data_IF_238706022184
#
_entry.id   IF_238706022184
#
_cell.length_a   1.000
_cell.length_b   1.000
_cell.length_c   1.000
_cell.angle_alpha   90.00
_cell.angle_beta   90.00
_cell.angle_gamma   90.00
#
_symmetry.space_group_name_H-M   'P 1'
#
loop_
_entity.id
_entity.type
_entity.pdbx_description
1 polymer ?
#
# COMPACT_ATOMS: atom_id res chain seq x y z
N UNK A 1 1.81 -15.62 -4.49
CA UNK A 1 0.88 -16.26 -3.78
C UNK A 1 1.83 -17.12 -2.66
N UNK A 2 1.82 -16.89 -0.92
CA UNK A 2 1.99 -17.90 -0.18
C UNK A 2 0.61 -18.19 0.65
N UNK A 3 0.90 -19.71 0.57
CA UNK A 3 -0.23 -20.67 1.00
C UNK A 3 0.88 -20.92 2.52
N UNK A 4 0.04 -20.51 3.70
CA UNK A 4 0.16 -20.89 5.22
C UNK A 4 -0.88 -21.83 5.87
N UNK A 5 -0.79 -23.16 5.97
CA UNK A 5 -1.45 -23.89 6.86
C UNK A 5 -0.77 -24.38 7.81
N UNK A 6 -1.23 -23.08 8.96
CA UNK A 6 -0.69 -23.36 10.30
C UNK A 6 -0.93 -22.80 11.82
N UNK A 7 -2.32 -22.58 11.60
CA UNK A 7 -3.39 -22.17 13.01
C UNK A 7 -4.49 -22.14 12.66
N UNK A 8 -4.88 -24.15 13.66
CA UNK A 8 -5.88 -24.88 13.79
C UNK A 8 -6.96 -24.31 12.89
N UNK A 9 -7.10 -25.06 12.05
CA UNK A 9 -7.81 -25.53 10.22
C UNK A 9 -8.08 -24.12 9.40
N UNK A 10 -7.16 -23.03 9.67
CA UNK A 10 -7.58 -22.30 9.01
C UNK A 10 -6.71 -22.03 7.70
N UNK A 11 -6.77 -21.52 6.48
CA UNK A 11 -5.37 -22.33 5.49
C UNK A 11 -5.60 -20.57 4.77
N UNK A 12 -4.46 -19.84 4.66
CA UNK A 12 -4.40 -18.11 4.77
C UNK A 12 -3.16 -18.37 3.59
N UNK A 13 -4.05 -17.58 2.57
CA UNK A 13 -3.40 -17.26 1.60
C UNK A 13 -3.26 -15.50 0.73
N UNK A 14 -2.18 -15.53 1.32
CA UNK A 14 -1.41 -14.18 0.67
C UNK A 14 -1.00 -14.10 -0.56
N UNK A 15 -1.56 -12.77 -1.13
CA UNK A 15 -1.90 -11.95 -2.58
C UNK A 15 -0.69 -10.70 -2.23
N UNK A 16 0.29 -10.99 -2.37
CA UNK A 16 1.25 -9.82 -2.35
C UNK A 16 1.59 -9.37 -3.51
N UNK A 17 1.78 -8.03 -3.91
CA UNK A 17 1.84 -7.18 -5.49
C UNK A 17 3.23 -6.71 -5.36
N UNK A 18 4.14 -6.85 -6.20
CA UNK A 18 5.43 -6.62 -6.11
C UNK A 18 5.44 -5.10 -6.45
N UNK A 19 6.31 -4.11 -5.72
CA UNK A 19 6.95 -3.00 -6.33
C UNK A 19 7.47 -2.53 -7.58
N UNK A 20 8.01 -1.20 -7.71
CA UNK A 20 9.05 -1.18 -8.59
C UNK A 20 10.17 -1.72 -8.53
N UNK A 21 11.24 -2.15 -8.84
CA UNK A 21 12.72 -2.34 -9.00
C UNK A 21 13.27 -1.17 -8.37
N UNK A 22 14.13 -1.15 -7.47
CA UNK A 22 15.17 -0.08 -6.99
C UNK A 22 16.09 0.87 -7.79
N UNK A 23 16.26 0.50 -8.99
CA UNK A 23 16.59 1.63 -10.13
C UNK A 23 15.45 2.07 -11.11
N UNK A 24 14.28 1.47 -11.30
CA UNK A 24 13.70 2.04 -11.51
C UNK A 24 12.47 3.06 -10.78
N UNK A 25 12.82 2.60 -9.36
CA UNK A 25 12.00 3.78 -8.35
C UNK A 25 11.59 5.36 -8.52
N UNK A 26 13.22 5.85 -9.50
CA UNK A 26 13.41 6.75 -10.07
C UNK A 26 11.99 7.46 -10.84
N UNK A 27 12.29 6.77 -12.22
CA UNK A 27 11.48 6.30 -13.03
C UNK A 27 9.58 6.87 -12.23
N UNK A 28 9.50 5.98 -11.30
CA UNK A 28 8.53 6.32 -10.74
C UNK A 28 7.97 7.63 -10.26
N UNK A 29 8.74 8.21 -9.85
CA UNK A 29 8.60 9.64 -8.77
C UNK A 29 7.74 10.71 -10.55
N UNK A 30 9.29 10.70 -11.18
CA UNK A 30 9.15 11.24 -12.80
C UNK A 30 7.87 11.13 -13.67
N UNK A 31 7.61 9.76 -13.96
CA UNK A 31 6.67 9.44 -14.96
C UNK A 31 5.31 8.93 -14.03
N UNK A 32 4.60 9.44 -13.34
CA UNK A 32 3.70 9.65 -12.51
C UNK A 32 2.54 9.95 -13.29
N UNK A 33 2.11 8.92 -14.38
CA UNK A 33 1.01 9.23 -15.20
C UNK A 33 -0.02 9.70 -14.95
N UNK A 34 -0.39 11.15 -13.99
CA UNK A 34 -1.06 11.73 -12.83
C UNK A 34 -2.76 11.64 -13.73
N UNK A 35 -2.65 10.82 -14.99
CA UNK A 35 -3.98 10.56 -15.68
C UNK A 35 -4.79 9.53 -14.61
N UNK A 36 -6.23 10.20 -14.70
CA UNK A 36 -7.42 9.10 -14.10
C UNK A 36 -8.23 8.54 -14.75
N UNK A 37 -8.31 7.84 -14.82
CA UNK A 37 -9.69 6.92 -15.27
C UNK A 37 -10.93 6.91 -14.22
N UNK A 38 -11.58 7.53 -15.00
CA UNK A 38 -13.10 7.43 -14.42
C UNK A 38 -14.00 5.61 -14.25
N UNK A 39 -14.46 5.05 -12.92
CA UNK A 39 -14.75 3.88 -12.71
C UNK A 39 -16.40 4.52 -12.71
N UNK A 40 -17.50 4.07 -13.08
CA UNK A 40 -18.87 4.24 -12.81
C UNK A 40 -18.91 3.73 -12.04
N UNK A 41 -19.78 4.35 -10.85
CA UNK A 41 -19.85 3.97 -9.15
C UNK A 41 -19.30 4.18 -8.36
N UNK A 42 -17.35 4.23 -8.69
CA UNK A 42 -15.87 4.19 -7.52
C UNK A 42 -15.69 5.24 -7.62
N UNK A 43 -15.83 6.43 -8.59
CA UNK A 43 -15.12 7.96 -8.14
C UNK A 43 -13.99 7.54 -9.74
N UNK A 44 -12.97 8.07 -9.48
CA UNK A 44 -11.82 8.10 -10.26
C UNK A 44 -10.37 7.70 -9.37
N UNK A 45 -9.75 6.74 -10.21
CA UNK A 45 -8.36 6.08 -9.84
C UNK A 45 -7.86 6.16 -11.10
N UNK A 46 -5.75 6.57 -10.34
CA UNK A 46 -4.57 6.32 -10.77
C UNK A 46 -4.97 5.38 -12.13
N UNK A 47 -4.77 6.04 -13.49
CA UNK A 47 -5.10 4.83 -14.43
C UNK A 47 -3.68 4.58 -15.30
N UNK A 48 -2.20 4.69 -14.67
CA UNK A 48 -0.97 3.73 -14.42
C UNK A 48 -1.22 2.52 -13.39
N UNK A 49 -2.25 2.89 -12.30
CA UNK A 49 -1.86 1.29 -11.59
C UNK A 49 -3.25 0.51 -12.23
N UNK A 50 -4.23 0.89 -12.85
CA UNK A 50 -5.54 0.52 -13.56
C UNK A 50 -5.13 -0.34 -14.82
N UNK A 51 -4.23 -0.15 -15.58
CA UNK A 51 -3.64 -0.28 -16.82
C UNK A 51 -2.41 -1.71 -16.58
N UNK A 52 -2.11 -1.50 -15.30
CA UNK A 52 -1.05 -2.65 -14.88
C UNK A 52 -1.89 -3.67 -14.01
N UNK A 53 -3.12 -3.45 -13.58
CA UNK A 53 -3.55 -4.46 -12.83
C UNK A 53 -5.01 -4.89 -14.39
N UNK A 54 -4.80 -4.52 -15.07
CA UNK A 54 -5.50 -5.27 -16.59
C UNK A 54 -7.04 -4.83 -17.05
N UNK A 55 -7.01 -3.40 -17.06
CA UNK A 55 -7.81 -2.39 -16.98
C UNK A 55 -8.38 -2.87 -19.00
N UNK A 56 -9.76 -2.54 -18.86
CA UNK A 56 -9.72 -3.29 -20.92
C UNK A 56 -10.14 -1.97 -21.50
N UNK A 57 -9.91 -2.28 -22.66
CA UNK A 57 -10.69 -1.42 -23.56
C UNK A 57 -11.67 -1.87 -24.07
N UNK A 58 -12.96 -1.29 -24.35
CA UNK A 58 -14.24 -1.26 -24.62
C UNK A 58 -15.03 -0.51 -25.57
N UNK A 59 -14.59 -1.09 -27.15
CA UNK A 59 -14.73 -0.35 -28.08
C UNK A 59 -13.91 0.89 -27.98
N UNK A 60 -14.43 2.40 -27.54
CA UNK A 60 -13.91 3.62 -27.80
C UNK A 60 -13.51 3.79 -25.82
N UNK A 61 -14.36 2.93 -25.44
CA UNK A 61 -14.10 3.02 -23.42
C UNK A 61 -12.96 2.47 -23.24
N UNK A 62 -12.71 2.95 -21.68
CA UNK A 62 -12.23 2.09 -20.58
C UNK A 62 -12.90 1.42 -19.54
N UNK A 63 -13.09 0.05 -19.16
CA UNK A 63 -13.52 -0.21 -18.45
C UNK A 63 -12.81 -1.65 -17.53
N UNK A 64 -13.77 -1.69 -16.72
CA UNK A 64 -13.77 -3.45 -15.85
C UNK A 64 -14.61 -4.07 -16.12
N UNK A 65 -14.79 -4.92 -17.25
CA UNK A 65 -15.80 -5.92 -17.61
C UNK A 65 -15.67 -6.84 -16.73
N UNK A 66 -17.11 -7.38 -16.13
CA UNK A 66 -16.90 -8.39 -15.11
C UNK A 66 -15.83 -10.04 -15.49
N UNK A 67 -16.29 -10.06 -16.78
CA UNK A 67 -15.46 -11.42 -17.38
C UNK A 67 -14.45 -10.67 -18.84
N UNK A 68 -13.75 -12.02 -18.58
CA UNK A 68 -12.82 -11.38 -20.19
C UNK A 68 -12.44 -12.72 -20.50
N UNK A 69 -12.28 -12.55 -22.10
CA UNK A 69 -11.83 -13.91 -22.47
C UNK A 69 -10.46 -14.51 -22.23
N UNK A 70 -9.65 -15.31 -21.38
CA UNK A 70 -8.63 -16.18 -21.09
C UNK A 70 -8.48 -17.39 -21.76
N UNK A 71 -8.68 -17.39 -22.90
CA UNK A 71 -8.80 -19.25 -23.66
C UNK A 71 -7.09 -18.76 -24.09
N UNK A 72 -6.77 -19.74 -24.16
CA UNK A 72 -5.24 -20.09 -24.83
C UNK A 72 -4.90 -19.07 -25.95
N UNK A 73 -3.53 -18.26 -26.14
CA UNK A 73 -3.41 -17.03 -27.13
C UNK A 73 -3.87 -16.10 -26.99
N UNK A 74 -5.11 -15.30 -25.82
CA UNK A 74 -5.17 -14.43 -25.62
C UNK A 74 -4.04 -13.90 -24.35
N UNK A 75 -4.31 -12.19 -24.35
CA UNK A 75 -3.29 -11.69 -23.00
C UNK A 75 -3.66 -12.10 -21.96
N UNK A 76 -2.83 -12.04 -21.03
CA UNK A 76 -3.09 -12.63 -19.45
C UNK A 76 -3.64 -11.11 -18.80
N UNK A 77 -4.46 -11.36 -18.21
CA UNK A 77 -4.70 -9.93 -17.47
C UNK A 77 -4.72 -10.23 -15.70
N UNK A 78 -3.63 -9.13 -15.05
CA UNK A 78 -3.21 -10.07 -13.74
C UNK A 78 -4.76 -10.05 -12.63
N UNK A 79 -5.19 -9.13 -12.95
CA UNK A 79 -6.64 -8.99 -11.87
C UNK A 79 -7.80 -10.10 -12.41
N UNK A 80 -7.98 -10.69 -13.96
CA UNK A 80 -9.04 -11.49 -13.52
C UNK A 80 -7.97 -13.20 -13.41
N UNK A 81 -6.50 -13.23 -13.54
CA UNK A 81 -5.91 -14.33 -13.46
C UNK A 81 -6.40 -14.70 -12.08
N UNK A 82 -5.74 -13.62 -11.44
CA UNK A 82 -5.52 -13.49 -9.95
C UNK A 82 -7.32 -14.16 -9.01
N UNK A 83 -8.54 -13.14 -9.53
CA UNK A 83 -9.33 -13.77 -9.22
C UNK A 83 -9.81 -14.96 -9.22
N UNK A 84 -9.42 -15.89 -10.55
CA UNK A 84 -9.82 -16.85 -10.90
C UNK A 84 -9.32 -17.95 -9.79
N UNK A 85 -7.49 -17.45 -9.24
CA UNK A 85 -7.35 -18.62 -8.85
C UNK A 85 -8.18 -18.29 -6.90
N UNK A 86 -8.22 -17.14 -6.40
CA UNK A 86 -9.20 -16.91 -5.56
C UNK A 86 -10.28 -17.71 -5.70
N UNK A 87 -11.18 -17.64 -6.69
CA UNK A 87 -12.59 -18.21 -6.77
C UNK A 87 -12.17 -20.01 -6.88
N UNK A 88 -10.95 -20.24 -7.08
CA UNK A 88 -10.64 -21.93 -7.43
C UNK A 88 -10.09 -22.44 -5.63
N UNK A 89 -9.58 -21.10 -4.83
CA UNK A 89 -8.94 -21.98 -3.65
C UNK A 89 -10.18 -21.87 -2.84
N UNK A 90 -11.25 -20.70 -3.04
CA UNK A 90 -12.68 -20.93 -2.21
C UNK A 90 -13.60 -22.18 -2.31
N UNK A 91 -13.88 -23.07 -3.60
CA UNK A 91 -14.21 -24.17 -4.06
C UNK A 91 -13.35 -25.34 -3.61
N UNK A 92 -12.31 -25.35 -3.64
CA UNK A 92 -11.74 -26.39 -2.70
C UNK A 92 -11.60 -26.21 -1.43
N UNK A 93 -11.63 -25.15 -0.51
CA UNK A 93 -11.55 -24.87 0.97
C UNK A 93 -12.67 -24.05 1.27
N UNK A 94 -13.56 -24.45 2.48
CA UNK A 94 -14.42 -23.19 3.14
C UNK A 94 -13.45 -22.75 4.05
N UNK A 95 -12.74 -22.66 4.42
CA UNK A 95 -12.19 -22.14 5.56
C UNK A 95 -10.79 -21.39 4.96
N UNK A 96 -10.37 -21.16 3.45
CA UNK A 96 -9.98 -20.50 2.95
C UNK A 96 -9.73 -19.01 3.26
N UNK A 97 -9.11 -18.42 3.97
CA UNK A 97 -8.69 -16.78 4.52
C UNK A 97 -7.89 -16.08 3.62
N UNK A 98 -8.09 -14.87 2.91
CA UNK A 98 -6.92 -14.01 2.17
C UNK A 98 -6.45 -13.05 3.02
N UNK A 99 -5.12 -12.73 2.49
CA UNK A 99 -4.69 -11.46 2.49
C UNK A 99 -3.90 -10.60 2.01
N UNK A 100 -4.54 -9.27 1.36
CA UNK A 100 -3.94 -8.79 0.25
C UNK A 100 -2.96 -7.75 0.77
N UNK A 101 -1.96 -7.65 -0.07
CA UNK A 101 -0.36 -6.77 0.46
C UNK A 101 0.37 -6.52 -0.74
N UNK A 102 1.16 -5.28 -0.34
CA UNK A 102 1.81 -4.98 -1.38
C UNK A 102 2.82 -3.55 -0.80
N UNK A 103 3.78 -3.41 -0.89
CA UNK A 103 4.78 -2.13 -0.82
C UNK A 103 5.13 -1.40 -1.93
N UNK A 104 5.05 -0.11 -1.98
CA UNK A 104 4.98 1.02 -2.52
C UNK A 104 4.14 0.90 -3.69
N UNK A 105 4.47 1.08 -5.17
CA UNK A 105 3.52 0.68 -6.27
C UNK A 105 2.49 -0.53 -6.12
N UNK A 106 3.34 -1.71 -5.52
CA UNK A 106 2.46 -3.01 -5.06
C UNK A 106 1.24 -2.52 -4.48
N UNK A 107 1.63 -1.94 -2.92
CA UNK A 107 0.48 -1.44 -1.84
C UNK A 107 -0.66 -1.07 -2.69
N UNK A 108 -0.26 -0.05 -3.87
CA UNK A 108 -1.49 0.47 -4.56
C UNK A 108 -2.69 -0.38 -5.64
N UNK A 109 -1.67 -0.99 -6.11
CA UNK A 109 -2.06 -2.64 -6.82
C UNK A 109 -2.96 -3.15 -5.68
N UNK A 110 -2.64 -3.66 -4.70
CA UNK A 110 -3.50 -3.96 -3.41
C UNK A 110 -4.56 -3.66 -3.36
N UNK A 111 -4.67 -2.21 -3.08
CA UNK A 111 -5.91 -1.87 -3.00
C UNK A 111 -7.08 -1.52 -3.86
N UNK A 112 -6.32 -1.26 -4.92
CA UNK A 112 -7.19 -1.44 -6.28
C UNK A 112 -7.66 -2.76 -7.01
N UNK A 113 -6.85 -3.97 -6.76
CA UNK A 113 -7.32 -4.96 -6.65
C UNK A 113 -8.23 -5.36 -6.04
N UNK A 114 -8.45 -4.51 -4.94
CA UNK A 114 -9.31 -5.23 -3.43
C UNK A 114 -10.77 -4.27 -4.14
N UNK A 115 -10.82 -3.37 -5.23
CA UNK A 115 -11.71 -2.21 -5.29
C UNK A 115 -12.57 -2.27 -6.20
N UNK A 116 -11.89 -3.55 -7.36
CA UNK A 116 -11.89 -4.15 -8.71
C UNK A 116 -12.66 -5.63 -7.97
N UNK A 117 -12.61 -6.22 -7.06
CA UNK A 117 -13.63 -6.96 -6.74
C UNK A 117 -14.71 -6.86 -5.79
N UNK A 118 -14.76 -5.72 -5.50
CA UNK A 118 -15.99 -4.84 -4.78
C UNK A 118 -17.04 -4.75 -5.73
N UNK A 119 -16.31 -3.83 -6.82
CA UNK A 119 -16.86 -3.79 -8.46
C UNK A 119 -17.83 -4.40 -8.77
N UNK A 120 -16.78 -5.99 -8.74
CA UNK A 120 -17.09 -7.21 -9.99
C UNK A 120 -18.36 -7.65 -8.74
N UNK A 121 -18.42 -7.29 -7.60
CA UNK A 121 -19.07 -8.34 -6.57
C UNK A 121 -18.93 -9.53 -6.16
N UNK A 122 -17.97 -9.79 -6.11
CA UNK A 122 -17.15 -10.87 -5.89
C UNK A 122 -17.32 -11.64 -4.14
N UNK A 123 -18.42 -11.69 -3.93
CA UNK A 123 -18.89 -11.78 -2.59
C UNK A 123 -18.29 -12.88 -2.06
N UNK A 124 -18.16 -14.20 -2.48
CA UNK A 124 -17.30 -14.82 -2.05
C UNK A 124 -16.06 -15.30 -1.59
N UNK A 125 -15.20 -14.00 -2.36
CA UNK A 125 -13.68 -14.28 -1.96
C UNK A 125 -13.66 -13.26 -1.33
N UNK A 126 -14.55 -11.94 -1.61
CA UNK A 126 -14.49 -10.96 -0.43
C UNK A 126 -15.01 -11.15 1.06
N UNK A 127 -16.05 -11.76 1.27
CA UNK A 127 -16.15 -12.43 2.45
C UNK A 127 -15.16 -13.34 3.38
N UNK A 128 -14.03 -13.51 2.98
CA UNK A 128 -12.85 -14.13 3.04
C UNK A 128 -11.20 -13.78 3.16
N UNK A 129 -11.76 -12.13 2.75
CA UNK A 129 -10.96 -11.15 2.59
C UNK A 129 -10.46 -10.64 4.06
N UNK A 130 -9.43 -11.01 5.09
CA UNK A 130 -8.91 -10.56 6.41
C UNK A 130 -8.81 -9.26 6.75
N UNK A 131 -8.18 -8.62 5.75
CA UNK A 131 -7.31 -7.53 5.09
C UNK A 131 -6.54 -7.65 4.18
N UNK A 132 -6.44 -5.53 3.65
CA UNK A 132 -5.40 -5.46 2.69
C UNK A 132 -4.73 -4.40 3.88
N UNK A 133 -3.09 -5.02 4.10
CA UNK A 133 -2.42 -4.20 4.20
C UNK A 133 -1.39 -3.55 3.58
N UNK A 134 -0.82 -2.53 3.21
CA UNK A 134 0.09 -1.86 2.36
C UNK A 134 1.12 -1.15 3.50
N UNK A 135 2.16 -1.11 2.38
CA UNK A 135 3.41 -0.30 2.58
C UNK A 135 3.93 0.74 1.56
N UNK A 136 4.02 2.03 2.43
CA UNK A 136 4.42 2.76 1.71
C UNK A 136 3.46 3.07 0.37
N UNK A 137 2.13 3.57 0.52
CA UNK A 137 1.52 2.90 -0.17
C UNK A 137 1.12 4.64 -0.94
N UNK A 138 1.33 4.75 -2.23
CA UNK A 138 0.85 5.98 -2.90
C UNK A 138 -0.57 6.34 -2.84
N UNK A 139 -0.87 7.87 -3.54
CA UNK A 139 -2.40 8.24 -3.38
C UNK A 139 -3.16 7.19 -4.49
N UNK A 140 -4.03 6.57 -4.90
CA UNK A 140 -4.55 5.67 -5.81
C UNK A 140 -5.70 6.45 -6.21
N UNK A 141 -6.62 6.98 -5.56
CA UNK A 141 -7.98 7.74 -5.92
C UNK A 141 -8.07 8.81 -5.33
N UNK A 142 -9.28 9.40 -5.75
CA UNK A 142 -9.73 10.97 -5.31
C UNK A 142 -10.64 10.69 -4.06
N UNK A 143 -11.53 11.64 -3.59
CA UNK A 143 -12.08 11.55 -2.42
C UNK A 143 -13.46 10.60 -2.94
N UNK A 144 -14.34 10.61 -4.17
CA UNK A 144 -15.08 9.77 -4.05
C UNK A 144 -15.16 8.41 -4.60
N UNK A 145 -13.47 7.58 -4.91
CA UNK A 145 -13.03 6.37 -5.09
C UNK A 145 -12.40 5.84 -3.05
N UNK A 146 -12.20 7.05 -2.43
CA UNK A 146 -11.84 7.06 -0.79
C UNK A 146 -13.69 6.70 -0.38
N UNK A 147 -14.08 7.06 -0.89
CA UNK A 147 -15.63 7.38 -0.04
C UNK A 147 -16.25 5.56 -0.25
N UNK A 148 -16.59 5.32 -1.49
CA UNK A 148 -16.32 4.50 -2.38
C UNK A 148 -15.71 2.78 -1.54
N UNK A 149 -14.64 3.27 -0.86
CA UNK A 149 -13.71 1.58 -0.51
C UNK A 149 -14.47 1.90 0.75
N UNK A 150 -14.23 2.77 1.56
CA UNK A 150 -14.93 3.21 3.08
C UNK A 150 -15.96 2.13 3.14
N UNK A 151 -17.04 2.08 2.56
CA UNK A 151 -18.33 1.67 2.38
C UNK A 151 -17.98 0.66 2.19
N UNK A 152 -17.59 0.01 1.18
CA UNK A 152 -17.31 -1.56 0.76
C UNK A 152 -16.62 -2.37 1.54
N UNK A 153 -15.19 -1.44 2.25
CA UNK A 153 -14.51 -2.09 3.42
C UNK A 153 -15.36 -2.65 4.60
N UNK A 154 -16.08 -1.54 4.55
CA UNK A 154 -17.41 -1.93 6.11
C UNK A 154 -18.22 -2.73 5.74
N UNK A 155 -18.63 -2.60 4.43
CA UNK A 155 -20.09 -3.95 3.94
C UNK A 155 -19.22 -5.41 4.33
N UNK A 156 -18.14 -5.84 3.41
CA UNK A 156 -17.41 -6.90 3.99
C UNK A 156 -16.39 -7.04 5.30
N UNK A 157 -16.34 -6.63 6.05
CA UNK A 157 -15.56 -6.41 7.35
C UNK A 157 -14.20 -6.29 6.95
N UNK A 158 -13.74 -6.07 6.30
CA UNK A 158 -12.26 -6.18 5.45
C UNK A 158 -11.36 -4.79 5.96
N UNK A 159 -10.54 -5.71 6.62
CA UNK A 159 -9.37 -4.79 7.74
C UNK A 159 -8.76 -3.84 6.27
N UNK A 160 -8.50 -2.57 6.51
CA UNK A 160 -7.57 -1.88 5.80
C UNK A 160 -6.39 -0.85 7.17
N UNK A 161 -5.20 -1.05 6.46
CA UNK A 161 -4.18 -0.94 7.51
C UNK A 161 -3.35 -0.16 6.70
N UNK A 162 -2.77 0.78 6.20
CA UNK A 162 -1.49 1.38 5.56
C UNK A 162 -0.76 2.17 6.50
N UNK A 163 0.50 1.45 6.51
CA UNK A 163 1.43 1.89 6.85
C UNK A 163 2.26 2.87 6.21
N UNK A 164 3.05 3.66 7.01
CA UNK A 164 3.76 4.83 6.46
C UNK A 164 4.66 5.22 7.88
N UNK A 165 6.18 5.07 6.97
CA UNK A 165 7.30 5.08 7.63
C UNK A 165 7.93 6.32 7.53
N UNK A 166 8.38 7.66 8.47
CA UNK A 166 9.07 8.49 8.62
C UNK A 166 8.94 9.64 7.48
N UNK A 167 9.98 10.14 6.59
CA UNK A 167 10.02 11.03 5.50
C UNK A 167 9.80 10.09 4.29
N UNK A 168 9.17 8.84 4.62
CA UNK A 168 8.52 8.23 3.32
C UNK A 168 8.27 9.47 1.66
N UNK A 169 8.59 9.34 0.45
CA UNK A 169 8.13 10.21 -0.27
C UNK A 169 7.26 9.88 -1.16
N UNK A 170 6.82 8.54 -0.62
CA UNK A 170 5.84 7.92 -2.07
C UNK A 170 4.61 7.47 -1.49
N UNK A 171 4.08 7.89 0.22
CA UNK A 171 2.83 7.85 0.58
C UNK A 171 2.05 9.10 0.23
N UNK A 172 3.21 10.50 -0.44
CA UNK A 172 3.20 11.84 -0.42
C UNK A 172 2.89 12.26 -1.30
N UNK A 173 2.68 10.91 -2.46
CA UNK A 173 2.68 11.67 -4.39
C UNK A 173 1.65 10.74 -4.53
N UNK A 174 0.59 10.74 -5.65
CA UNK A 174 0.56 12.18 -6.00
C UNK A 174 0.31 13.15 -4.95
N UNK A 175 1.06 14.22 -5.28
CA UNK A 175 0.75 15.58 -4.57
C UNK A 175 -0.78 16.09 -4.24
N UNK A 176 -1.04 15.96 -2.72
CA UNK A 176 -2.54 16.13 -2.58
C UNK A 176 -2.55 17.96 -2.60
N UNK A 177 -2.87 18.24 -3.90
CA UNK A 177 -3.03 19.34 -4.32
C UNK A 177 -4.61 19.57 -5.17
N UNK A 178 -5.26 20.88 -5.26
CA UNK A 178 -6.17 21.11 -5.81
C UNK A 178 -6.21 20.92 -7.32
N UNK A 179 -5.10 20.57 -7.89
CA UNK A 179 -4.91 20.24 -9.58
C UNK A 179 -5.05 18.72 -10.08
N UNK A 180 -4.14 17.76 -8.87
CA UNK A 180 -4.70 16.59 -8.79
C UNK A 180 -5.48 16.25 -8.09
N UNK A 181 -6.12 16.39 -7.20
CA UNK A 181 -7.29 15.71 -6.27
C UNK A 181 -7.34 13.93 -5.62
N UNK A 182 -5.70 13.36 -5.91
CA UNK A 182 -5.54 12.31 -5.43
C UNK A 182 -5.52 12.57 -3.87
N UNK A 183 -6.37 11.71 -2.92
CA UNK A 183 -6.78 11.85 -1.41
C UNK A 183 -6.45 10.45 -0.85
N UNK A 184 -6.06 9.85 -0.04
CA UNK A 184 -5.74 8.66 1.10
C UNK A 184 -7.39 8.79 1.55
N UNK A 185 -7.45 7.57 2.06
CA UNK A 185 -8.58 7.53 2.53
C UNK A 185 -8.23 5.89 3.97
N UNK A 186 -9.02 5.69 4.71
CA UNK A 186 -8.58 4.59 5.31
C UNK A 186 -7.83 5.22 6.50
N UNK A 187 -7.33 4.81 7.92
CA UNK A 187 -6.53 4.79 8.91
C UNK A 187 -5.15 4.89 8.53
N UNK A 188 -4.30 6.06 8.52
CA UNK A 188 -2.45 6.08 8.65
C UNK A 188 -2.09 5.43 9.94
N UNK A 189 -0.98 4.49 9.76
CA UNK A 189 -0.09 3.85 10.88
C UNK A 189 0.94 4.35 10.45
N UNK A 190 1.04 5.64 10.90
CA UNK A 190 2.33 6.60 10.96
C UNK A 190 3.21 6.01 11.88
N UNK A 191 4.98 5.50 11.47
CA UNK A 191 6.39 5.59 12.12
C UNK A 191 6.67 6.45 12.07
N UNK A 192 7.63 7.30 13.45
CA UNK A 192 8.73 7.87 12.79
C UNK A 192 9.89 6.77 12.82
N UNK A 193 11.39 7.24 12.52
CA UNK A 193 12.60 7.23 12.36
C UNK A 193 13.22 6.31 14.16
N UNK A 194 12.58 6.48 14.46
CA UNK A 194 12.58 5.63 15.84
C UNK A 194 11.35 4.78 16.09
N UNK A 195 10.76 4.14 14.61
CA UNK A 195 10.02 2.79 14.59
C UNK A 195 8.54 3.34 16.00
N UNK A 196 8.51 4.84 16.71
CA UNK A 196 7.73 4.80 17.14
C UNK A 196 5.96 5.38 16.82
N UNK A 197 5.23 4.56 16.67
CA UNK A 197 3.86 4.53 15.82
C UNK A 197 2.57 5.22 16.82
N UNK A 198 2.16 6.00 15.92
CA UNK A 198 0.62 6.35 16.17
C UNK A 198 -0.24 6.53 14.88
N UNK A 199 -1.46 6.73 15.15
CA UNK A 199 -2.61 6.46 13.73
C UNK A 199 -3.21 7.70 13.91
N UNK A 200 -3.40 8.30 12.85
CA UNK A 200 -3.09 9.27 11.92
C UNK A 200 -4.18 9.66 11.06
N UNK A 201 -4.92 10.41 10.65
CA UNK A 201 -6.28 10.49 9.65
C UNK A 201 -5.26 10.82 8.54
N UNK A 202 -3.98 11.62 8.36
CA UNK A 202 -3.07 11.81 7.51
C UNK A 202 -1.60 11.49 7.42
N UNK A 203 -1.04 11.50 6.32
CA UNK A 203 0.41 11.47 6.51
C UNK A 203 0.96 12.75 6.98
N UNK A 204 2.27 13.78 8.22
CA UNK A 204 3.14 14.70 8.40
C UNK A 204 3.18 14.62 7.18
N UNK A 205 3.19 16.09 7.12
CA UNK A 205 4.13 16.48 5.47
C UNK A 205 3.91 16.21 4.32
N UNK A 206 2.29 16.28 3.89
CA UNK A 206 1.39 15.77 3.00
C UNK A 206 2.64 16.08 1.64
N UNK A 207 2.82 17.30 1.43
CA UNK A 207 3.37 17.43 0.25
C UNK A 207 4.86 18.53 0.26
N UNK A 208 5.22 18.25 1.16
CA UNK A 208 6.89 18.31 1.13
C UNK A 208 7.50 20.11 1.27
N UNK A 209 6.08 20.99 1.18
CA UNK A 209 6.56 22.48 0.73
C UNK A 209 7.10 23.08 1.56
N UNK A 210 7.44 23.04 2.56
CA UNK A 210 8.19 23.86 3.97
C UNK A 210 9.53 23.61 3.94
N UNK A 211 9.89 24.83 3.32
CA UNK A 211 11.45 25.27 3.76
C UNK A 211 11.92 25.02 5.35
N UNK A 212 11.29 25.06 6.09
CA UNK A 212 11.77 24.73 7.37
C UNK A 212 12.00 23.53 8.11
N UNK A 213 11.14 22.37 7.28
CA UNK A 213 11.22 20.95 7.38
C UNK A 213 12.08 19.93 6.71
N UNK A 214 12.72 20.69 5.27
CA UNK A 214 13.70 20.21 4.71
C UNK A 214 14.97 19.73 5.45
N UNK A 215 15.55 20.60 6.97
CA UNK A 215 16.76 20.08 7.25
C UNK A 215 16.47 18.91 8.19
N UNK A 216 15.50 18.60 9.04
CA UNK A 216 14.51 17.46 9.45
C UNK A 216 14.88 16.64 8.97
N UNK A 217 14.25 16.94 7.57
CA UNK A 217 14.03 15.53 6.39
C UNK A 217 15.59 14.81 6.09
N UNK A 218 16.78 15.80 5.76
CA UNK A 218 17.57 15.07 5.39
C UNK A 218 18.85 15.09 6.80
N UNK A 219 18.62 15.47 7.79
CA UNK A 219 19.21 15.01 8.79
C UNK A 219 18.60 13.07 9.33
N UNK A 220 17.29 13.19 9.31
CA UNK A 220 16.54 11.53 9.36
C UNK A 220 17.43 10.99 7.89
N UNK A 221 17.07 11.63 6.76
CA UNK A 221 18.24 10.60 5.78
C UNK A 221 19.03 10.02 5.82
N UNK A 222 20.00 11.07 6.76
CA UNK A 222 21.44 10.33 7.00
C UNK A 222 21.64 9.75 8.74
N UNK A 223 20.57 9.80 9.12
CA UNK A 223 19.87 9.02 10.10
C UNK A 223 20.09 7.34 9.93
N UNK A 224 18.96 7.56 8.48
CA UNK A 224 18.45 6.44 8.30
C UNK A 224 19.73 5.43 7.75
N UNK A 225 20.69 6.06 7.23
CA UNK A 225 22.04 5.57 6.54
C UNK A 225 22.68 4.44 7.62
N UNK A 226 22.77 5.99 8.70
CA UNK A 226 23.67 5.40 9.80
C UNK A 226 23.39 3.94 10.34
N UNK A 227 21.89 4.56 10.71
CA UNK A 227 21.36 3.22 11.36
C UNK A 227 21.07 2.05 10.39
N UNK A 228 21.01 1.39 9.70
CA UNK A 228 21.74 0.12 8.45
C UNK A 228 22.71 -0.21 8.77
N UNK A 229 23.77 0.53 9.64
CA UNK A 229 24.98 -0.13 10.07
C UNK A 229 24.70 -0.67 12.02
N UNK A 230 23.86 0.43 12.62
CA UNK A 230 24.08 -0.08 13.74
C UNK A 230 22.82 -1.03 14.01
N UNK A 231 21.72 -1.03 13.72
CA UNK A 231 20.42 -2.17 13.50
C UNK A 231 20.92 -3.25 13.96
N UNK A 232 21.76 -4.36 13.01
CA UNK A 232 22.36 -5.43 13.09
C UNK A 232 22.85 -5.98 14.42
N UNK A 233 23.79 -4.92 14.95
CA UNK A 233 24.28 -4.97 15.94
C UNK A 233 23.98 -5.28 17.81
N UNK A 234 22.26 -3.88 17.36
CA UNK A 234 21.55 -4.02 18.55
C UNK A 234 20.40 -4.91 18.38
N UNK A 235 19.93 -5.18 17.11
CA UNK A 235 18.77 -5.85 16.72
C UNK A 235 18.81 -7.40 16.48
N UNK A 236 20.00 -7.72 16.17
CA UNK A 236 20.14 -9.04 15.67
C UNK A 236 20.55 -8.97 14.03
N UNK A 237 20.61 -10.01 13.61
CA UNK A 237 21.47 -10.42 11.75
C UNK A 237 20.18 -10.09 11.01
N UNK A 238 18.85 -10.46 11.30
CA UNK A 238 17.56 -10.43 10.84
C UNK A 238 17.60 -8.78 10.38
N UNK A 239 18.37 -7.92 10.91
CA UNK A 239 17.96 -6.66 10.84
C UNK A 239 19.12 -5.85 9.35
N UNK A 240 20.24 -6.89 9.03
CA UNK A 240 20.81 -6.78 8.03
C UNK A 240 20.60 -5.83 6.35
N UNK A 241 21.29 -4.34 6.64
CA UNK A 241 20.78 -4.61 4.99
C UNK A 241 21.60 -5.00 4.30
N UNK A 242 21.69 -5.52 3.26
CA UNK A 242 22.48 -5.43 2.14
C UNK A 242 23.34 -4.49 1.03
N UNK A 243 24.28 -4.75 0.24
CA UNK A 243 24.51 -3.80 0.15
C UNK A 243 24.31 -2.62 -1.03
N UNK A 244 23.26 -3.39 -1.85
CA UNK A 244 22.35 -2.33 -2.59
C UNK A 244 21.17 -1.78 -1.72
N UNK A 245 20.76 -2.25 -0.75
CA UNK A 245 19.94 -1.27 0.16
C UNK A 245 20.75 0.25 0.80
N UNK A 246 22.14 -0.47 1.08
CA UNK A 246 22.50 0.86 1.72
C UNK A 246 23.19 1.47 0.50
N UNK A 247 23.33 1.64 -0.82
CA UNK A 247 23.62 2.08 -1.77
C UNK A 247 22.70 3.01 -2.48
N UNK A 248 20.83 2.45 -1.73
CA UNK A 248 19.99 3.38 -2.18
C UNK A 248 19.41 4.17 -1.07
N UNK A 249 20.48 3.92 0.28
CA UNK A 249 19.92 5.16 1.04
C UNK A 249 21.26 5.86 1.46
N UNK A 250 22.59 6.00 0.43
CA UNK A 250 23.22 6.91 -0.04
C UNK A 250 22.68 7.56 -0.62
N UNK A 251 22.17 7.22 -2.03
CA UNK A 251 21.41 7.81 -3.11
C UNK A 251 20.20 8.87 -2.59
N UNK A 252 19.59 8.03 -1.62
CA UNK A 252 18.46 9.04 -1.01
C UNK A 252 19.16 9.61 -0.16
N UNK A 253 20.09 10.47 0.12
CA UNK A 253 20.99 11.60 0.34
C UNK A 253 20.49 12.78 -0.44
N UNK A 254 20.36 12.16 -1.78
CA UNK A 254 20.15 13.53 -2.87
C UNK A 254 18.49 14.21 -2.69
N UNK A 255 17.66 12.71 -2.66
CA UNK A 255 16.17 13.06 -2.48
C UNK A 255 15.66 12.40 -1.07
N UNK A 256 16.21 12.86 -0.19
CA UNK A 256 15.44 12.52 1.29
C UNK A 256 14.69 11.93 1.77
N UNK A 257 13.78 12.01 1.14
CA UNK A 257 12.24 11.15 1.30
C UNK A 257 12.26 9.76 0.64
N UNK A 258 13.47 9.56 -0.34
CA UNK A 258 13.82 8.34 -0.84
C UNK A 258 14.39 7.15 0.33
N UNK A 259 15.46 7.81 0.74
CA UNK A 259 16.10 7.10 1.76
C UNK A 259 15.57 6.33 3.07
N UNK A 260 14.30 6.67 3.63
CA UNK A 260 13.14 6.40 4.62
C UNK A 260 12.39 5.14 3.33
N UNK A 261 12.21 4.82 2.22
CA UNK A 261 11.43 3.87 1.48
C UNK A 261 11.77 2.37 0.93
N UNK A 262 12.63 2.15 1.84
CA UNK A 262 13.11 0.40 1.93
C UNK A 262 12.34 -0.41 2.78
N UNK A 263 12.33 -1.23 1.78
CA UNK A 263 11.45 -2.68 2.33
C UNK A 263 11.91 -2.88 3.47
N UNK A 264 12.65 -3.09 3.82
CA UNK A 264 13.47 -3.48 5.23
C UNK A 264 13.10 -2.48 6.37
N UNK A 265 12.87 -0.62 6.13
CA UNK A 265 12.20 0.29 6.83
C UNK A 265 10.89 -0.49 7.00
N UNK A 266 9.96 -1.01 6.28
CA UNK A 266 8.47 -1.33 6.46
C UNK A 266 8.27 -2.51 7.17
N UNK A 267 9.64 -3.42 7.23
CA UNK A 267 9.45 -4.78 8.02
C UNK A 267 10.11 -4.80 9.09
N UNK A 268 11.13 -3.78 9.74
CA UNK A 268 11.53 -3.08 10.86
C UNK A 268 9.87 -2.12 11.22
N UNK A 269 9.20 -1.97 10.61
CA UNK A 269 7.88 -1.31 11.40
C UNK A 269 7.32 -2.19 12.00
N UNK A 270 7.30 -3.53 11.46
CA UNK A 270 6.15 -4.54 11.89
C UNK A 270 6.94 -5.58 12.57
N UNK A 271 8.14 -5.48 12.99
CA UNK A 271 8.93 -6.07 14.14
C UNK A 271 8.93 -5.07 15.35
N UNK A 272 9.80 -4.27 14.97
CA UNK A 272 9.95 -3.33 16.18
C UNK A 272 9.10 -2.45 16.46
N UNK A 273 8.20 -2.15 15.61
CA UNK A 273 6.83 -0.82 15.75
C UNK A 273 6.00 -1.25 17.10
N UNK A 274 6.21 0.22 17.96
CA UNK A 274 4.97 0.44 19.30
C UNK A 274 4.37 1.01 18.56
N UNK A 275 2.87 0.80 18.15
CA UNK A 275 2.05 1.64 18.31
C UNK A 275 1.02 2.00 19.92
N UNK A 276 1.26 3.77 19.91
CA UNK A 276 0.67 4.12 20.93
C UNK A 276 -0.96 4.67 20.68
N UNK A 277 -1.53 3.29 21.16
CA UNK A 277 -3.08 3.78 20.55
C UNK A 277 -3.17 4.90 21.73
N UNK A 278 -3.99 5.40 20.87
CA UNK A 278 -4.49 6.91 21.13
C UNK A 278 -5.25 6.09 22.41
N UNK A 279 -5.63 6.97 23.82
CA UNK A 279 -6.07 6.60 24.94
C UNK A 279 -7.61 6.77 24.71
N UNK A 280 -8.48 5.83 24.82
CA UNK A 280 -10.06 5.39 24.59
C UNK A 280 -10.73 6.92 25.06
N UNK A 281 -11.34 7.56 24.66
CA UNK A 281 -11.88 8.94 25.11
C UNK A 281 -12.27 9.04 26.33
N UNK A 282 -13.02 7.67 26.49
CA UNK A 282 -13.68 7.58 28.38
C UNK A 282 -12.45 7.40 28.98
N UNK A 283 -11.31 7.93 29.11
CA UNK A 283 -10.23 7.83 29.75
C UNK A 283 -9.43 9.36 29.81
N UNK A 284 -9.86 9.95 28.89
CA UNK A 284 -9.09 11.34 28.66
C UNK A 284 -10.10 12.43 29.65
N UNK A 285 -11.19 11.78 29.71
CA UNK A 285 -12.08 12.52 30.54
C UNK A 285 -12.02 12.90 31.84
N UNK A 286 -11.54 11.64 32.30
CA UNK A 286 -10.89 11.27 33.94
C UNK A 286 -9.46 12.23 34.24
N UNK A 287 -9.20 12.82 33.08
CA UNK A 287 -7.72 13.65 33.25
C UNK A 287 -7.29 15.09 33.51
N UNK A 288 -9.01 15.74 33.35
CA UNK A 288 -9.45 17.40 33.47
C UNK A 288 -10.16 17.53 34.45
#
# INVERSE_FOLDING_TARGET
MLRNVTMEGTDITVVAFCGTKPFDADDWCTDIDLSWVSLSGMGRAHAGFQKALGLQKIGQSVGWPKEVDMSPGKPIYAYYKIREVLRQICRESNNAKFIITGHSLGGALAILFASVLMLHEEKKVLDRIEGVYTFGQPRVGDKEFGEFMKKSLEAYNVRYCRYVYSNDIVPRVPFDNRTFMFKHFGPCLYYNSCYKGKELPEEPNKNYFSLLRIIPIYVNAWWELIRGFILPYSNGPDYKEGWVQKAFRVFGLLIPGLSAHGPQDYDNVTRLGRMRMALPQNLQKKLK
#
